data_IF_815243681830
#
_entry.id   IF_815243681830
#
_cell.length_a   1.000
_cell.length_b   1.000
_cell.length_c   1.000
_cell.angle_alpha   90.00
_cell.angle_beta   90.00
_cell.angle_gamma   90.00
#
_symmetry.space_group_name_H-M   'P 1'
#
loop_
_entity.id
_entity.type
_entity.pdbx_description
1 polymer ?
#
# COMPACT_ATOMS: atom_id res chain seq x y z
N UNK A 1 -7.97 -1.20 10.64
CA UNK A 1 -7.45 -1.48 9.21
C UNK A 1 -6.02 -2.57 9.08
N UNK A 2 -6.53 -3.37 7.79
CA UNK A 2 -5.76 -4.33 7.77
C UNK A 2 -4.91 -3.98 6.59
N UNK A 3 -3.55 -4.31 6.22
CA UNK A 3 -2.76 -4.17 4.81
C UNK A 3 -2.46 -5.25 4.63
N UNK A 4 -2.49 -6.00 3.28
CA UNK A 4 -2.29 -7.22 3.11
C UNK A 4 -1.18 -6.73 1.52
N UNK A 5 0.03 -7.24 2.01
CA UNK A 5 1.10 -6.70 0.96
C UNK A 5 1.15 -8.59 -0.28
N UNK A 6 1.08 -8.76 -1.83
CA UNK A 6 1.38 -9.47 -2.38
C UNK A 6 2.65 -9.59 -3.11
N UNK A 7 3.11 -11.02 -3.53
CA UNK A 7 4.07 -10.88 -4.50
C UNK A 7 5.55 -10.50 -4.24
N UNK A 8 6.31 -9.26 -4.78
CA UNK A 8 7.41 -8.65 -4.30
C UNK A 8 7.28 -7.98 -3.08
N UNK A 9 5.88 -7.24 -2.78
CA UNK A 9 5.88 -6.38 -1.45
C UNK A 9 6.09 -6.91 -0.65
N UNK A 10 5.00 -8.43 -0.49
CA UNK A 10 5.07 -8.70 0.80
C UNK A 10 6.95 -9.60 0.96
N UNK A 11 7.58 -9.66 0.25
CA UNK A 11 9.03 -10.23 0.44
C UNK A 11 10.08 -8.97 0.78
N UNK A 12 9.37 -7.71 0.35
CA UNK A 12 9.56 -6.71 0.81
C UNK A 12 9.59 -6.09 1.96
N UNK A 13 8.62 -6.58 2.68
CA UNK A 13 7.63 -5.61 3.93
C UNK A 13 8.31 -6.84 5.12
N UNK A 14 8.62 -8.20 4.31
CA UNK A 14 8.73 -9.29 5.41
C UNK A 14 7.35 -9.72 6.27
N UNK A 15 6.46 -9.29 5.66
CA UNK A 15 5.31 -10.24 6.52
C UNK A 15 4.12 -9.98 5.06
N UNK A 16 2.76 -10.40 4.89
CA UNK A 16 2.26 -10.92 4.02
C UNK A 16 0.89 -10.10 4.23
N UNK A 17 0.76 -9.59 5.85
CA UNK A 17 -0.27 -8.84 6.47
C UNK A 17 0.25 -8.13 7.44
N UNK A 18 -0.85 -7.11 7.60
CA UNK A 18 -0.13 -6.43 9.00
C UNK A 18 -1.64 -5.08 9.48
N UNK A 19 -1.78 -4.99 10.45
CA UNK A 19 -2.57 -3.94 11.00
C UNK A 19 -2.16 -2.59 11.15
N UNK A 20 -2.50 -1.69 10.55
CA UNK A 20 -2.31 -0.20 10.99
C UNK A 20 -3.47 0.11 11.14
N UNK A 21 -3.27 1.63 11.89
CA UNK A 21 -4.00 2.46 12.85
C UNK A 21 -4.02 3.74 11.55
N UNK A 22 -5.06 4.28 11.17
CA UNK A 22 -5.25 5.38 10.48
C UNK A 22 -6.20 6.49 10.89
N UNK A 23 -5.52 7.83 11.14
CA UNK A 23 -6.51 8.58 11.66
C UNK A 23 -6.93 9.44 10.74
N UNK A 24 -8.32 8.97 10.36
CA UNK A 24 -8.92 9.29 9.62
C UNK A 24 -8.95 9.44 7.92
N UNK A 25 -9.40 10.07 7.11
CA UNK A 25 -9.65 9.77 5.57
C UNK A 25 -7.86 9.83 4.93
N UNK A 26 -7.36 9.06 4.39
CA UNK A 26 -6.30 9.25 3.54
C UNK A 26 -6.29 9.03 1.81
N UNK A 27 -5.42 9.59 1.38
CA UNK A 27 -5.04 8.61 -0.31
C UNK A 27 -4.17 7.51 0.06
N UNK A 28 -4.42 6.50 -0.80
CA UNK A 28 -3.44 5.65 -1.56
C UNK A 28 -2.14 5.93 -1.14
N UNK A 29 -1.46 7.05 -1.93
CA UNK A 29 0.07 7.28 -1.89
C UNK A 29 0.34 7.91 -0.50
N UNK A 30 -0.73 8.49 0.33
CA UNK A 30 -0.59 8.38 1.88
C UNK A 30 -0.78 7.32 2.85
N UNK A 31 -1.09 6.48 2.60
CA UNK A 31 -1.00 5.09 3.10
C UNK A 31 0.42 4.42 2.57
N UNK A 32 1.02 4.69 1.47
CA UNK A 32 1.72 4.00 1.10
C UNK A 32 2.81 4.41 1.44
N UNK A 33 2.83 6.11 1.52
CA UNK A 33 4.02 6.69 2.24
C UNK A 33 4.31 6.45 4.26
N UNK A 34 3.08 5.82 4.50
CA UNK A 34 3.00 5.82 6.15
C UNK A 34 4.12 4.45 5.88
N UNK A 35 3.36 3.07 5.56
CA UNK A 35 4.22 2.22 5.24
C UNK A 35 5.39 1.89 4.77
N UNK A 36 6.15 2.72 3.61
CA UNK A 36 7.42 2.85 3.60
C UNK A 36 8.09 3.72 4.69
N UNK A 37 7.54 4.50 5.20
CA UNK A 37 8.19 4.87 6.63
C UNK A 37 8.49 3.96 7.93
N UNK A 38 7.79 2.65 7.49
CA UNK A 38 7.31 2.00 9.01
C UNK A 38 8.59 1.00 8.65
N UNK A 39 8.68 0.24 7.30
CA UNK A 39 9.66 -0.44 6.64
C UNK A 39 10.77 -0.39 6.09
N UNK A 40 10.82 0.33 5.83
CA UNK A 40 12.10 0.81 5.09
C UNK A 40 12.38 0.91 3.99
N UNK A 41 13.61 1.00 3.46
CA UNK A 41 14.24 1.62 1.65
C UNK A 41 13.49 0.54 0.96
N UNK A 42 13.41 -1.07 1.39
CA UNK A 42 13.33 -2.09 0.27
C UNK A 42 11.78 -1.99 0.18
N UNK A 43 10.94 -1.64 1.08
CA UNK A 43 9.24 -1.56 0.55
C UNK A 43 9.18 0.28 0.24
N UNK A 44 9.39 1.16 0.20
CA UNK A 44 9.53 2.19 0.15
C UNK A 44 9.85 2.34 -1.77
N UNK A 45 11.15 1.43 -2.16
CA UNK A 45 11.60 1.54 -3.42
C UNK A 45 10.58 0.82 -4.33
N UNK A 46 9.57 -0.08 -3.87
CA UNK A 46 8.49 -0.99 -4.59
C UNK A 46 7.07 -0.20 -4.66
N UNK A 47 7.03 0.47 -3.45
CA UNK A 47 5.73 1.47 -3.49
C UNK A 47 5.11 2.84 -3.97
N UNK A 48 6.36 3.49 -3.74
CA UNK A 48 7.17 4.53 -4.02
C UNK A 48 7.31 5.14 -5.38
N UNK A 49 6.90 6.00 -6.30
CA UNK A 49 7.79 6.83 -7.65
C UNK A 49 8.62 7.77 -6.94
N UNK A 50 9.48 8.13 -7.67
CA UNK A 50 10.48 9.19 -7.37
C UNK A 50 9.80 10.38 -6.89
N UNK A 51 8.42 11.16 -7.13
CA UNK A 51 7.74 12.02 -6.54
C UNK A 51 7.43 11.65 -5.48
N UNK A 52 7.28 10.59 -4.63
CA UNK A 52 6.98 9.74 -3.33
C UNK A 52 5.57 9.85 -2.99
N UNK A 53 4.70 9.30 -4.52
CA UNK A 53 3.54 9.42 -4.31
C UNK A 53 3.21 7.80 -5.13
N UNK A 54 2.56 6.75 -4.56
CA UNK A 54 2.03 5.39 -4.80
C UNK A 54 3.05 5.29 -6.37
N UNK A 55 3.62 4.36 -6.76
CA UNK A 55 3.99 4.09 -7.83
C UNK A 55 3.07 3.89 -8.67
N UNK A 56 2.81 4.30 -10.32
CA UNK A 56 2.08 3.76 -11.06
C UNK A 56 2.05 2.36 -11.57
N UNK A 57 2.62 1.60 -11.02
CA UNK A 57 2.39 0.18 -11.68
C UNK A 57 1.92 -0.85 -9.96
N UNK A 58 1.32 -0.20 -9.02
CA UNK A 58 1.21 -0.85 -7.46
C UNK A 58 -0.50 -0.30 -7.89
N UNK A 59 -1.19 -1.70 -8.18
CA UNK A 59 -2.31 -1.63 -7.67
C UNK A 59 -2.75 -1.56 -6.08
N UNK A 60 -3.77 -0.81 -6.06
CA UNK A 60 -4.10 -0.94 -4.49
C UNK A 60 -6.03 -0.79 -4.78
N UNK A 61 -6.02 -1.84 -3.88
CA UNK A 61 -7.51 -2.21 -3.46
C UNK A 61 -8.14 -2.25 -1.83
N UNK A 62 -9.69 -1.63 -2.14
CA UNK A 62 -10.08 -1.51 -0.71
C UNK A 62 -11.39 -3.18 -0.81
N UNK A 63 -10.99 -3.62 -0.17
CA UNK A 63 -11.85 -4.70 -0.41
C UNK A 63 -11.62 -5.28 -1.53
N UNK A 64 -12.82 -5.57 -2.36
CA UNK A 64 -12.86 -5.86 -4.70
C UNK A 64 -12.86 -4.62 -5.33
N UNK A 65 -12.74 -2.93 -4.13
CA UNK A 65 -12.67 -2.13 -5.05
C UNK A 65 -11.29 -1.50 -5.53
N UNK A 66 -10.74 -1.52 -6.60
CA UNK A 66 -9.65 -0.41 -7.31
C UNK A 66 -9.67 0.77 -6.63
N UNK A 67 -8.59 1.41 -6.08
CA UNK A 67 -8.60 2.60 -5.92
C UNK A 67 -7.05 3.31 -6.39
N UNK A 68 -7.55 4.39 -7.32
CA UNK A 68 -6.27 5.42 -7.45
C UNK A 68 -5.49 5.56 -6.36
N UNK A 69 -4.09 6.06 -6.75
CA UNK A 69 -3.12 6.42 -5.83
C UNK A 69 -3.50 7.91 -4.97
N UNK A 70 -4.52 8.43 -6.05
CA UNK A 70 -5.01 9.94 -5.03
C UNK A 70 -6.28 10.13 -4.57
N UNK A 71 -7.14 8.76 -4.76
CA UNK A 71 -8.30 9.05 -4.56
C UNK A 71 -8.40 8.51 -2.83
N UNK A 72 -9.32 9.46 -1.92
CA UNK A 72 -9.67 10.04 -0.73
C UNK A 72 -10.02 8.17 -0.28
N UNK A 73 -9.42 7.87 0.55
CA UNK A 73 -9.84 6.62 1.57
C UNK A 73 -10.33 7.05 2.87
N UNK A 74 -11.90 6.71 3.05
CA UNK A 74 -12.28 6.69 4.07
C UNK A 74 -12.43 5.42 4.69
N UNK A 75 -10.94 5.08 5.35
CA UNK A 75 -11.15 3.95 6.15
C UNK A 75 -11.16 3.75 7.41
N UNK A 76 -12.11 2.87 7.92
CA UNK A 76 -12.60 2.15 8.90
C UNK A 76 -11.87 0.88 9.62
N UNK A 77 -12.35 0.86 10.44
CA UNK A 77 -11.82 -0.99 11.45
C UNK A 77 -12.71 -1.52 10.41
N UNK A 78 -11.78 -2.74 10.59
CA UNK A 78 -12.44 -3.68 9.78
C UNK A 78 -12.05 -3.68 8.14
N UNK A 79 -11.52 -2.56 7.47
CA UNK A 79 -11.15 -2.24 6.08
C UNK A 79 -10.10 -3.34 5.90
N UNK A 80 -10.04 -4.21 4.65
CA UNK A 80 -8.45 -4.89 4.13
C UNK A 80 -8.03 -4.02 3.01
N UNK A 81 -6.92 -3.26 2.87
CA UNK A 81 -6.48 -2.53 1.95
C UNK A 81 -5.15 -3.71 1.34
N UNK A 82 -5.79 -3.96 -0.49
CA UNK A 82 -4.21 -4.73 -1.12
C UNK A 82 -3.77 -4.27 -1.91
N UNK A 83 -2.27 -4.35 -1.60
CA UNK A 83 -1.20 -3.87 -2.39
C UNK A 83 -0.59 -5.08 -2.98
N UNK A 84 -0.49 -4.68 -4.56
CA UNK A 84 -0.15 -5.52 -5.49
C UNK A 84 0.46 -5.54 -6.74
N UNK A 85 1.62 -5.61 -6.47
CA UNK A 85 2.48 -5.30 -7.79
C UNK A 85 2.36 -6.64 -8.75
N UNK A 86 1.87 -6.59 -10.32
CA UNK A 86 1.76 -7.24 -11.37
C UNK A 86 2.80 -7.63 -11.79
N UNK A 87 3.71 -6.98 -11.59
CA UNK A 87 4.82 -7.60 -12.49
C UNK A 87 5.44 -8.21 -12.08
N UNK A 88 5.37 -9.60 -12.46
CA UNK A 88 5.99 -10.83 -11.39
C UNK A 88 7.83 -10.59 -12.24
N UNK A 89 8.73 -10.74 -11.39
CA UNK A 89 9.90 -10.72 -11.65
C UNK A 89 10.42 -9.42 -12.05
N UNK A 90 10.03 -8.22 -12.53
CA UNK A 90 9.75 -7.21 -12.48
C UNK A 90 11.28 -6.39 -13.10
#
# INVERSE_FOLDING_TARGET
>A
MSVRYMAQLRAAAGVAEETVDVDGPCTASGLAARLAAHHGDALRRLLLAADGRLSPIILAFVGDAQVGPNECLALKDGDVVTLLSPIAGG
#
